data_IF_178512069975
#
_entry.id   IF_178512069975
#
_cell.length_a   1.000
_cell.length_b   1.000
_cell.length_c   1.000
_cell.angle_alpha   90.00
_cell.angle_beta   90.00
_cell.angle_gamma   90.00
#
_symmetry.space_group_name_H-M   'P 1'
#
loop_
_entity.id
_entity.type
_entity.pdbx_description
1 polymer ?
#
# COMPACT_ATOMS: atom_id res chain seq x y z
N UNK A 1 17.82 10.49 5.59
CA UNK A 1 16.57 10.52 5.32
C UNK A 1 16.72 11.65 4.78
N UNK A 2 17.21 12.85 3.58
CA UNK A 2 17.74 14.32 3.24
C UNK A 2 16.66 14.77 2.66
N UNK A 3 15.86 16.22 3.07
CA UNK A 3 15.43 17.25 1.93
C UNK A 3 15.01 16.28 0.38
N UNK A 4 13.96 15.98 0.31
CA UNK A 4 13.44 15.48 -0.85
C UNK A 4 11.95 14.25 -0.53
N UNK A 5 12.69 13.59 0.46
CA UNK A 5 10.90 12.16 0.49
C UNK A 5 9.84 12.62 1.14
N UNK A 6 9.34 12.89 0.23
CA UNK A 6 7.36 13.20 -0.09
C UNK A 6 7.22 12.07 0.08
N UNK A 7 5.77 12.08 1.00
CA UNK A 7 4.90 11.21 1.29
C UNK A 7 4.06 11.41 0.35
N UNK A 8 3.62 9.98 -0.97
CA UNK A 8 2.50 10.34 -1.56
C UNK A 8 1.78 9.29 -1.18
N UNK A 9 0.54 9.54 -0.22
CA UNK A 9 -0.10 8.84 0.21
C UNK A 9 -1.51 8.57 -0.65
N UNK A 10 -2.45 7.11 -1.00
CA UNK A 10 -3.74 6.96 -1.22
C UNK A 10 -4.45 6.36 -0.10
N UNK A 11 -5.23 7.11 -0.21
CA UNK A 11 -6.35 6.74 1.15
C UNK A 11 -7.67 6.50 -0.04
N UNK A 12 -8.35 5.42 0.51
CA UNK A 12 -9.59 4.99 -0.36
C UNK A 12 -9.51 3.61 -1.25
N UNK A 13 -10.16 2.19 -0.33
CA UNK A 13 -10.49 1.20 -1.70
C UNK A 13 -8.98 0.82 -2.08
N UNK A 14 -7.96 0.95 -0.87
CA UNK A 14 -6.54 0.08 -0.86
C UNK A 14 -7.00 -1.15 -0.41
N UNK A 15 -6.40 -2.22 -1.55
CA UNK A 15 -6.40 -3.97 -1.27
C UNK A 15 -5.72 -4.49 -2.05
N UNK A 16 -5.77 -5.76 -2.39
CA UNK A 16 -5.01 -6.88 -3.18
C UNK A 16 -5.12 -5.82 -4.58
N UNK A 17 -6.10 -5.45 -5.13
CA UNK A 17 -6.82 -4.80 -6.57
C UNK A 17 -6.24 -3.42 -6.98
N UNK A 18 -5.70 -2.75 -6.03
CA UNK A 18 -5.26 -1.76 -6.75
C UNK A 18 -3.65 -0.48 -5.75
N UNK A 19 -3.71 -1.89 -4.69
CA UNK A 19 -2.23 -1.38 -4.69
C UNK A 19 -0.90 -1.35 -5.36
N UNK A 20 -0.89 -1.55 -6.41
CA UNK A 20 -0.40 -2.34 -7.64
C UNK A 20 0.12 -1.13 -7.86
N UNK A 21 -1.36 -0.89 -8.66
CA UNK A 21 -1.44 0.56 -9.72
C UNK A 21 -1.23 1.83 -9.11
N UNK A 22 -1.53 1.68 -7.55
CA UNK A 22 -0.67 3.23 -6.41
C UNK A 22 0.21 3.51 -6.67
N UNK A 23 1.11 2.15 -6.59
CA UNK A 23 2.96 1.67 -6.30
C UNK A 23 3.12 2.11 -7.67
N UNK A 24 2.78 2.04 -8.91
CA UNK A 24 3.47 2.33 -10.09
C UNK A 24 2.96 3.43 -10.09
N UNK A 25 1.98 4.15 -9.84
CA UNK A 25 1.57 5.53 -10.13
C UNK A 25 2.77 6.59 -9.20
N UNK A 26 3.88 6.10 -8.26
CA UNK A 26 4.62 6.39 -7.34
C UNK A 26 4.28 6.99 -6.07
N UNK A 27 2.79 6.39 -5.74
CA UNK A 27 2.62 6.41 -4.16
C UNK A 27 3.39 5.00 -3.10
N UNK A 28 3.97 5.88 -2.26
CA UNK A 28 4.65 5.63 -0.96
C UNK A 28 4.14 5.04 -0.01
N UNK A 29 2.66 5.56 1.01
CA UNK A 29 1.65 5.39 2.02
C UNK A 29 0.68 5.31 0.83
N UNK A 30 0.54 3.78 1.99
CA UNK A 30 -1.27 3.45 1.43
C UNK A 30 -2.32 3.41 2.96
N UNK A 31 -3.25 3.56 2.51
CA UNK A 31 -4.57 3.50 3.98
C UNK A 31 -5.20 2.40 3.13
N UNK A 32 -5.44 1.38 4.19
CA UNK A 32 -6.32 0.09 4.13
C UNK A 32 -7.27 -0.50 5.16
N UNK A 33 -8.19 0.13 4.74
CA UNK A 33 -9.56 0.34 5.87
C UNK A 33 -9.92 -1.19 5.75
N UNK A 34 -11.04 -1.58 5.01
CA UNK A 34 -11.89 -2.91 4.63
C UNK A 34 -11.07 -3.84 4.64
N UNK A 35 -10.07 -3.67 3.54
CA UNK A 35 -9.21 -4.83 3.12
C UNK A 35 -8.50 -5.00 4.16
N UNK A 36 -8.08 -4.60 5.14
CA UNK A 36 -7.02 -5.06 6.37
C UNK A 36 -8.56 -5.43 7.41
N UNK A 37 -9.13 -4.95 7.82
CA UNK A 37 -10.36 -5.30 9.25
C UNK A 37 -11.40 -6.26 8.73
N UNK A 38 -11.57 -6.50 7.23
CA UNK A 38 -12.92 -7.29 7.24
C UNK A 38 -11.75 -9.10 7.14
N UNK A 39 -10.33 -8.55 6.86
CA UNK A 39 -9.75 -9.59 6.57
C UNK A 39 -9.74 -10.92 7.93
N UNK A 40 -9.44 -12.18 8.12
CA UNK A 40 -9.29 -13.65 8.71
C UNK A 40 -8.14 -13.32 9.18
N UNK A 41 -6.78 -12.68 8.27
CA UNK A 41 -6.00 -12.50 9.22
C UNK A 41 -5.06 -10.97 8.77
N UNK A 42 -5.24 -10.05 9.57
CA UNK A 42 -4.97 -8.37 9.45
C UNK A 42 -3.28 -8.71 8.91
N UNK A 43 -2.86 -9.33 9.86
CA UNK A 43 -1.02 -9.40 9.41
C UNK A 43 -0.76 -9.96 8.23
N UNK A 44 -1.34 -11.02 8.04
CA UNK A 44 -0.86 -11.46 6.73
C UNK A 44 -1.53 -10.96 5.10
N UNK A 45 -2.60 -10.12 5.64
CA UNK A 45 -2.46 -9.16 4.90
C UNK A 45 -1.66 -7.97 4.88
N UNK A 46 -1.61 -7.63 5.59
CA UNK A 46 -0.60 -6.38 5.93
C UNK A 46 0.47 -6.58 5.25
N UNK A 47 1.32 -7.62 4.93
CA UNK A 47 2.34 -8.43 5.00
C UNK A 47 2.21 -8.56 3.43
N UNK A 48 1.26 -9.04 2.83
CA UNK A 48 0.92 -9.19 1.36
C UNK A 48 0.59 -7.88 0.48
N UNK A 49 -0.03 -6.73 0.99
CA UNK A 49 0.10 -5.40 0.39
C UNK A 49 1.36 -4.74 0.67
N UNK A 50 2.18 -5.10 1.82
CA UNK A 50 3.25 -4.19 1.81
C UNK A 50 3.88 -4.91 0.69
N UNK A 51 4.37 -6.44 0.54
CA UNK A 51 5.28 -7.21 -0.52
C UNK A 51 4.68 -6.93 -1.81
N UNK A 52 3.61 -6.49 -2.36
CA UNK A 52 3.28 -5.78 -3.77
C UNK A 52 3.82 -4.31 -4.22
N UNK A 53 3.48 -3.55 -3.11
CA UNK A 53 4.09 -2.38 -3.21
C UNK A 53 5.12 -2.19 -3.31
N UNK A 54 6.11 -2.88 -2.66
CA UNK A 54 7.30 -2.45 -2.64
C UNK A 54 8.12 -3.36 -4.31
N UNK A 55 7.53 -4.38 -4.56
CA UNK A 55 7.82 -4.66 -5.88
C UNK A 55 7.99 -3.71 -7.03
N UNK A 56 7.19 -2.83 -6.60
CA UNK A 56 6.61 -1.69 -7.84
C UNK A 56 7.01 -0.59 -7.84
N UNK A 57 7.81 -0.23 -6.48
CA UNK A 57 8.55 1.00 -6.11
C UNK A 57 10.39 0.76 -6.20
N UNK A 58 10.76 -0.30 -6.95
CA UNK A 58 11.83 -0.54 -7.11
C UNK A 58 11.95 0.14 -8.96
#
# INVERSE_FOLDING_TARGET
RSDGDVWVQVDGGIGAETIERCAEAGANVFVAGSAVFRSDDPRATIEKLRAVAERRQA
#
